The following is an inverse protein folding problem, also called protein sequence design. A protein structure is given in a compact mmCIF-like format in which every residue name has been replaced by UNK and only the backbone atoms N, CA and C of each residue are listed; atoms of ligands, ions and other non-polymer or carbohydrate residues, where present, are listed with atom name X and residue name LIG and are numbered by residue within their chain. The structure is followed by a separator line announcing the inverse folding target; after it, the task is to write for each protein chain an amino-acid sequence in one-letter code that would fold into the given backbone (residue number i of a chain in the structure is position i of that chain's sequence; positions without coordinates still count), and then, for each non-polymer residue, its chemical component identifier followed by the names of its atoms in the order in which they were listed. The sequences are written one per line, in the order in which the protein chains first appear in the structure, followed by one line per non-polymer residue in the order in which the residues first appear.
data_IF_242501481188
#
_entry.id   IF_242501481188
#
_cell.length_a   1.000
_cell.length_b   1.000
_cell.length_c   1.000
_cell.angle_alpha   90.00
_cell.angle_beta   90.00
_cell.angle_gamma   90.00
#
_symmetry.space_group_name_H-M   'P 1'
#
loop_
_entity.id
_entity.type
_entity.pdbx_description
1 polymer ?
#
# COMPACT_ATOMS: atom_id res chain seq x y z
N UNK A 1 -11.95 0.48 18.27
CA UNK A 1 -9.93 0.60 17.72
C UNK A 1 -10.13 1.68 17.18
N UNK A 2 -8.80 2.55 17.02
CA UNK A 2 -8.96 4.09 16.66
C UNK A 2 -8.00 3.64 15.28
N UNK A 3 -9.42 3.50 13.91
CA UNK A 3 -8.49 3.61 12.69
C UNK A 3 -7.67 4.40 11.75
N UNK A 4 -7.62 5.52 12.98
CA UNK A 4 -6.98 6.75 11.82
C UNK A 4 -5.80 6.77 12.96
N UNK A 5 -5.36 6.69 13.62
CA UNK A 5 -4.05 6.83 14.55
C UNK A 5 -2.86 6.28 13.90
N UNK A 6 -1.51 6.41 14.25
CA UNK A 6 -0.39 5.61 13.47
C UNK A 6 -0.70 4.46 14.51
N UNK A 7 -0.19 3.31 13.73
CA UNK A 7 -0.44 2.20 14.24
C UNK A 7 1.28 1.80 14.86
N UNK A 8 1.61 1.36 15.88
CA UNK A 8 2.97 1.23 16.70
C UNK A 8 3.47 -0.11 16.89
N UNK A 9 4.73 -0.78 16.66
CA UNK A 9 4.92 -1.85 16.40
C UNK A 9 6.61 -1.68 17.52
N UNK A 10 6.57 -2.61 17.99
CA UNK A 10 8.42 -2.83 19.16
C UNK A 10 9.49 -3.50 18.16
N UNK A 11 10.56 -2.93 17.38
CA UNK A 11 11.31 -3.04 16.55
C UNK A 11 12.22 -4.20 17.65
N UNK A 12 12.66 -4.83 17.27
CA UNK A 12 13.64 -5.66 18.18
C UNK A 12 14.78 -5.72 17.73
N UNK A 13 15.02 -5.32 16.18
CA UNK A 13 16.19 -5.18 16.07
C UNK A 13 16.75 -3.52 16.23
N UNK A 14 16.48 -2.84 16.49
CA UNK A 14 16.73 -1.44 16.90
C UNK A 14 16.20 -1.38 18.46
N UNK A 15 15.73 -2.32 19.16
CA UNK A 15 14.84 -2.14 20.68
C UNK A 15 14.15 -0.89 20.35
N UNK A 16 13.71 -0.22 19.48
CA UNK A 16 12.69 1.00 19.78
C UNK A 16 11.51 1.09 19.12
N UNK A 17 10.73 1.88 20.25
CA UNK A 17 9.25 1.63 19.39
C UNK A 17 9.11 2.92 18.15
N UNK A 18 8.26 2.26 17.39
CA UNK A 18 8.91 2.51 15.72
C UNK A 18 7.14 2.82 15.26
N UNK A 19 6.58 3.67 13.79
CA UNK A 19 5.61 3.69 13.69
C UNK A 19 5.73 2.96 12.51
N UNK A 20 4.52 2.08 12.14
CA UNK A 20 4.56 1.02 10.73
C UNK A 20 4.24 2.18 9.58
N UNK A 21 4.99 2.09 8.72
CA UNK A 21 4.42 2.50 7.69
C UNK A 21 3.72 2.07 6.84
N UNK A 22 2.47 2.04 6.56
CA UNK A 22 1.39 1.80 5.90
C UNK A 22 1.19 2.12 4.30
N UNK A 23 1.44 1.14 3.82
CA UNK A 23 0.94 1.17 2.33
C UNK A 23 -0.60 1.76 2.11
N UNK A 24 -0.71 2.44 1.21
CA UNK A 24 -2.12 3.09 1.27
C UNK A 24 -2.87 3.75 2.54
N UNK A 25 -2.11 3.99 3.86
CA UNK A 25 -2.45 4.28 4.82
C UNK A 25 -3.75 5.82 5.12
N UNK A 26 -3.46 6.49 3.98
CA UNK A 26 -4.42 7.47 3.76
C UNK A 26 -5.61 7.00 3.05
N UNK A 27 -5.53 6.30 2.10
CA UNK A 27 -6.81 5.29 1.40
C UNK A 27 -7.41 5.09 2.53
N UNK A 28 -6.82 3.57 3.27
CA UNK A 28 -7.55 2.68 4.47
C UNK A 28 -7.62 4.32 5.51
N UNK A 29 -7.51 4.72 6.19
CA UNK A 29 -7.77 5.98 6.56
C UNK A 29 -9.10 6.64 6.61
N UNK A 30 -9.35 7.06 5.17
CA UNK A 30 -10.60 7.55 4.42
C UNK A 30 -11.38 6.06 4.13
N UNK A 31 -11.34 5.27 4.10
CA UNK A 31 -11.98 4.25 3.30
C UNK A 31 -12.82 3.52 4.70
N UNK A 32 -12.20 3.39 6.11
CA UNK A 32 -12.13 3.04 7.14
C UNK A 32 -12.90 3.71 8.34
N UNK A 33 -12.26 5.20 8.28
CA UNK A 33 -12.67 6.70 9.34
C UNK A 33 -13.74 7.15 8.68
N UNK A 34 -14.28 7.42 7.53
CA UNK A 34 -15.38 8.36 7.60
C UNK A 34 -16.70 7.42 7.13
N UNK A 35 -17.72 7.86 7.36
CA UNK A 35 -19.21 6.82 7.06
C UNK A 35 -19.03 6.87 5.24
N UNK A 36 -18.76 8.22 4.93
CA UNK A 36 -18.55 7.68 3.37
C UNK A 36 -17.92 7.44 2.56
N UNK A 37 -16.38 6.89 3.28
CA UNK A 37 -15.39 6.12 2.83
C UNK A 37 -16.34 4.54 2.59
N UNK A 38 -16.78 4.36 4.31
CA UNK A 38 -17.37 3.25 4.30
C UNK A 38 -18.12 2.45 3.45
N UNK A 39 -19.24 3.56 2.94
CA UNK A 39 -20.18 3.44 1.88
C UNK A 39 -19.57 3.09 0.80
N UNK A 40 -18.42 3.95 -0.30
CA UNK A 40 -17.69 3.73 -1.32
C UNK A 40 -16.82 2.51 -1.25
N UNK A 41 -16.66 2.15 0.05
CA UNK A 41 -15.92 0.69 0.17
C UNK A 41 -16.81 -0.47 -0.09
N UNK A 42 -18.31 -0.66 0.43
CA UNK A 42 -19.49 -1.81 -0.27
C UNK A 42 -20.12 -1.30 -1.55
N UNK A 43 -20.22 -0.03 -1.80
CA UNK A 43 -20.85 0.11 -3.45
C UNK A 43 -19.77 -0.46 -4.34
N UNK A 44 -18.65 0.15 -4.44
CA UNK A 44 -17.42 -0.25 -5.41
C UNK A 44 -16.39 -1.19 -5.28
N UNK A 45 -15.75 -0.78 -4.09
CA UNK A 45 -14.21 -1.36 -3.77
C UNK A 45 -14.50 -3.06 -3.76
N UNK A 46 -15.69 -3.44 -3.30
CA UNK A 46 -16.08 -4.83 -2.73
C UNK A 46 -16.16 -5.59 -4.18
N UNK A 47 -16.78 -4.54 -5.14
CA UNK A 47 -17.25 -5.19 -6.30
C UNK A 47 -16.01 -5.83 -7.18
N UNK A 48 -16.74 -6.92 -8.00
CA UNK A 48 -15.34 -7.79 -8.47
C UNK A 48 -15.10 -6.55 -10.24
N UNK A 49 -15.92 -6.26 -10.29
CA UNK A 49 -15.54 -4.99 -11.95
C UNK A 49 -14.57 -4.44 -10.83
N UNK A 50 -14.37 -3.56 -10.15
CA UNK A 50 -13.64 -2.78 -9.19
C UNK A 50 -12.39 -3.64 -9.16
N UNK A 51 -11.96 -4.81 -8.75
CA UNK A 51 -10.64 -5.34 -8.56
C UNK A 51 -10.26 -5.71 -10.18
N UNK A 52 -11.38 -6.29 -11.57
CA UNK A 52 -10.63 -6.26 -12.51
C UNK A 52 -9.86 -5.23 -13.23
N UNK A 53 -10.93 -3.79 -12.83
CA UNK A 53 -10.31 -3.04 -13.71
C UNK A 53 -9.18 -2.10 -13.07
N UNK A 54 -9.23 -2.45 -11.31
CA UNK A 54 -7.68 -2.00 -11.00
C UNK A 54 -6.36 -3.10 -11.32
N UNK A 55 -7.09 -4.23 -11.66
CA UNK A 55 -5.98 -5.24 -11.81
C UNK A 55 -5.29 -4.49 -13.47
N UNK A 56 -6.03 -4.73 -14.18
CA UNK A 56 -5.73 -4.19 -15.19
C UNK A 56 -5.14 -2.72 -15.63
N UNK A 57 -5.41 -1.73 -14.95
CA UNK A 57 -4.54 -0.49 -14.54
C UNK A 57 -3.12 -0.90 -14.42
N UNK A 58 -2.89 -1.82 -12.97
CA UNK A 58 -1.74 -2.07 -12.28
C UNK A 58 -1.24 -2.79 -13.48
N UNK A 59 -1.80 -3.52 -14.26
CA UNK A 59 -0.64 -4.57 -15.32
C UNK A 59 -0.22 -3.82 -16.49
N UNK A 60 -0.52 -2.43 -16.63
CA UNK A 60 0.20 -1.59 -17.86
C UNK A 60 1.38 -1.12 -17.49
N UNK A 61 2.33 -1.19 -18.58
CA UNK A 61 4.39 -0.51 -18.36
C UNK A 61 4.06 0.48 -17.36
N UNK A 62 3.72 1.44 -17.93
CA UNK A 62 3.49 2.88 -17.17
C UNK A 62 3.68 2.82 -15.39
N UNK A 63 3.03 1.32 -14.65
CA UNK A 63 3.03 1.44 -13.38
C UNK A 63 4.45 1.29 -12.82
N UNK A 64 5.79 0.51 -14.06
CA UNK A 64 7.03 0.53 -13.36
C UNK A 64 7.32 1.25 -12.51
N UNK A 65 6.69 2.59 -12.92
CA UNK A 65 7.51 3.90 -12.60
C UNK A 65 7.06 4.15 -11.24
N UNK A 66 6.29 3.08 -10.44
CA UNK A 66 5.80 3.26 -9.22
C UNK A 66 6.48 2.68 -8.17
N UNK A 67 7.10 1.48 -8.82
CA UNK A 67 8.48 0.72 -8.30
C UNK A 67 9.26 1.75 -7.16
N UNK A 68 10.52 2.28 -8.06
CA UNK A 68 11.21 2.88 -7.55
C UNK A 68 10.39 4.09 -6.27
N UNK A 69 9.56 5.04 -6.12
CA UNK A 69 9.46 5.35 -5.34
C UNK A 69 8.32 4.53 -4.00
N UNK A 70 7.93 3.24 -4.46
CA UNK A 70 7.63 2.61 -3.35
C UNK A 70 9.01 1.88 -2.65
N UNK A 71 10.00 1.23 -3.59
CA UNK A 71 11.16 1.32 -2.34
C UNK A 71 11.86 2.46 -1.70
N UNK A 72 11.73 3.16 -2.43
CA UNK A 72 12.40 4.40 -1.54
C UNK A 72 11.63 4.25 0.09
N UNK A 73 10.30 4.53 -0.48
CA UNK A 73 9.38 5.21 0.54
C UNK A 73 9.15 4.05 1.91
N UNK A 74 9.55 3.18 1.44
CA UNK A 74 9.51 1.71 2.86
C UNK A 74 10.57 1.27 2.60
N UNK A 75 11.85 2.07 2.37
CA UNK A 75 13.34 1.42 3.03
C UNK A 75 13.61 0.45 2.57
N UNK A 76 13.20 -0.42 1.61
CA UNK A 76 13.16 -1.55 1.07
C UNK A 76 14.79 -1.86 0.60
N UNK A 77 15.49 -2.85 1.35
CA UNK A 77 16.83 -3.61 0.20
C UNK A 77 16.38 -3.79 -1.29
N UNK A 78 16.67 -3.78 -1.71
CA UNK A 78 16.84 -3.91 -3.36
C UNK A 78 17.46 -5.20 -3.59
N UNK A 79 18.55 -5.50 -2.96
CA UNK A 79 19.16 -6.58 -2.51
C UNK A 79 18.63 -7.76 -2.50
N UNK A 80 17.36 -7.58 -1.79
CA UNK A 80 16.81 -8.92 -1.51
C UNK A 80 15.54 -9.55 -1.73
N UNK A 81 15.53 -8.88 -3.08
CA UNK A 81 14.85 -8.93 -4.20
C UNK A 81 14.82 -10.20 -5.02
N UNK A 82 13.79 -10.96 -4.98
CA UNK A 82 14.37 -12.16 -5.98
C UNK A 82 14.76 -11.26 -7.45
N UNK A 83 14.02 -10.87 -8.10
CA UNK A 83 14.51 -9.77 -9.16
C UNK A 83 14.70 -8.26 -9.02
N UNK A 84 16.04 -8.34 -9.90
CA UNK A 84 16.41 -6.93 -10.14
C UNK A 84 14.97 -6.07 -10.29
N UNK A 85 15.04 -4.40 -9.76
CA UNK A 85 14.27 -3.41 -10.67
C UNK A 85 14.15 -3.00 -11.89
N UNK A 86 15.40 -3.24 -12.53
CA UNK A 86 14.98 -3.11 -14.33
C UNK A 86 14.08 -4.64 -14.91
N UNK A 87 13.56 -5.80 -14.10
CA UNK A 87 12.91 -6.75 -14.85
C UNK A 87 11.53 -6.63 -13.99
N UNK A 88 10.91 -5.80 -13.66
CA UNK A 88 9.55 -5.43 -13.47
C UNK A 88 9.00 -4.54 -14.57
N UNK A 89 8.07 -4.82 -15.20
CA UNK A 89 7.40 -4.43 -16.55
C UNK A 89 5.93 -3.98 -16.56
N UNK A 90 5.61 -4.29 -15.06
CA UNK A 90 3.77 -3.69 -14.80
C UNK A 90 3.68 -3.53 -13.31
#
# INVERSE_FOLDING_TARGET
MNVTGPIHFYNRYTEHLETEAVYGGGFLKWAYGNPLGRVSVELLVKRAFFSYFYGWWMDRPSTVAKVKPFVESFGLDAQEFAKKMDEFTS
#
